data_IF_780914655228
#
_entry.id   IF_780914655228
#
_cell.length_a   1.000
_cell.length_b   1.000
_cell.length_c   1.000
_cell.angle_alpha   90.00
_cell.angle_beta   90.00
_cell.angle_gamma   90.00
#
_symmetry.space_group_name_H-M   'P 1'
#
loop_
_entity.id
_entity.type
_entity.pdbx_description
1 polymer ?
#
# COMPACT_ATOMS: atom_id res chain seq x y z
N UNK A 1 39.24 -0.51 -9.39
CA UNK A 1 37.76 -0.90 -9.62
C UNK A 1 37.89 -2.16 -10.19
N UNK A 2 38.17 -2.94 -10.02
CA UNK A 2 37.63 -4.74 -10.68
C UNK A 2 35.87 -4.86 -10.59
N UNK A 3 35.33 -4.50 -12.39
CA UNK A 3 34.12 -4.31 -12.28
C UNK A 3 33.95 -5.95 -12.65
N UNK A 4 34.78 -6.80 -12.85
CA UNK A 4 34.62 -8.21 -13.62
C UNK A 4 34.43 -8.97 -11.88
N UNK A 5 34.95 -8.74 -11.17
CA UNK A 5 34.78 -9.12 -9.50
C UNK A 5 33.59 -8.51 -8.83
N UNK A 6 33.61 -7.14 -9.22
CA UNK A 6 31.88 -6.59 -8.51
C UNK A 6 30.48 -7.16 -9.49
N UNK A 7 30.47 -7.03 -10.26
CA UNK A 7 29.79 -7.80 -11.31
C UNK A 7 28.88 -9.42 -10.79
N UNK A 8 30.37 -10.17 -10.34
CA UNK A 8 30.01 -11.49 -10.13
C UNK A 8 30.10 -11.76 -8.55
N UNK A 9 29.93 -11.07 -7.89
CA UNK A 9 30.28 -10.80 -6.31
C UNK A 9 28.59 -10.67 -6.57
N UNK A 10 28.21 -9.51 -6.86
CA UNK A 10 26.61 -8.71 -6.83
C UNK A 10 25.79 -9.91 -7.53
N UNK A 11 26.22 -10.77 -8.58
CA UNK A 11 25.24 -11.80 -9.39
C UNK A 11 25.26 -13.31 -8.26
N UNK A 12 26.48 -13.39 -7.17
CA UNK A 12 26.36 -14.49 -6.38
C UNK A 12 25.56 -13.67 -5.16
N UNK A 13 25.87 -12.79 -4.86
CA UNK A 13 25.00 -12.53 -3.45
C UNK A 13 23.26 -12.64 -3.94
N UNK A 14 23.18 -11.82 -4.71
CA UNK A 14 21.50 -12.07 -5.37
C UNK A 14 21.05 -13.75 -5.26
N UNK A 15 21.88 -14.39 -5.81
CA UNK A 15 21.64 -15.84 -6.07
C UNK A 15 21.42 -16.75 -4.82
N UNK A 16 22.98 -16.30 -4.16
CA UNK A 16 23.20 -17.26 -3.14
C UNK A 16 22.21 -17.15 -1.48
N UNK A 17 22.26 -15.64 -1.51
CA UNK A 17 21.52 -14.98 -0.23
C UNK A 17 20.19 -14.82 -0.49
N UNK A 18 19.15 -14.88 -1.63
CA UNK A 18 18.12 -14.49 -1.98
C UNK A 18 17.14 -15.28 -3.28
N UNK A 19 17.75 -15.79 -3.25
CA UNK A 19 17.83 -16.93 -5.10
C UNK A 19 17.09 -16.26 -6.37
N UNK A 20 17.56 -14.83 -6.00
CA UNK A 20 16.77 -13.72 -7.73
C UNK A 20 17.87 -13.89 -8.42
N UNK A 21 17.34 -13.42 -9.63
CA UNK A 21 18.85 -13.20 -10.67
C UNK A 21 18.20 -11.45 -11.04
N UNK A 22 18.91 -10.91 -10.09
CA UNK A 22 19.53 -9.53 -10.76
C UNK A 22 20.44 -9.30 -11.70
N UNK A 23 20.21 -9.12 -12.91
CA UNK A 23 21.84 -8.87 -13.69
C UNK A 23 22.48 -7.33 -13.17
N UNK A 24 23.65 -7.81 -12.61
CA UNK A 24 24.27 -6.77 -12.26
C UNK A 24 24.20 -5.20 -13.10
N UNK A 25 24.24 -5.43 -14.30
CA UNK A 25 24.70 -3.90 -15.25
C UNK A 25 22.84 -3.54 -15.57
N UNK A 26 22.09 -4.34 -15.27
CA UNK A 26 20.73 -3.64 -15.01
C UNK A 26 20.45 -2.27 -14.64
N UNK A 27 19.80 -1.42 -15.09
CA UNK A 27 19.63 -0.02 -14.66
C UNK A 27 18.77 0.16 -13.81
N UNK A 28 18.99 0.96 -12.74
CA UNK A 28 18.47 1.14 -11.45
C UNK A 28 16.55 1.30 -11.83
N UNK A 29 16.96 2.18 -12.92
CA UNK A 29 15.34 2.74 -13.36
C UNK A 29 14.55 1.70 -14.10
N UNK A 30 15.20 1.03 -14.26
CA UNK A 30 14.84 -0.54 -15.03
C UNK A 30 14.10 -1.51 -14.57
N UNK A 31 14.86 -1.55 -13.11
CA UNK A 31 14.48 -2.81 -12.18
C UNK A 31 12.69 -2.28 -11.39
N UNK A 32 11.88 -3.11 -10.81
CA UNK A 32 10.36 -2.88 -10.34
C UNK A 32 10.98 -2.10 -8.85
N UNK A 33 9.69 -1.58 -8.40
CA UNK A 33 9.57 -1.23 -6.54
C UNK A 33 10.56 -2.24 -5.68
N UNK A 34 10.23 -3.64 -5.60
CA UNK A 34 10.65 -3.93 -4.57
C UNK A 34 12.39 -4.77 -5.46
N UNK A 35 12.38 -5.07 -6.45
CA UNK A 35 14.47 -5.07 -7.04
C UNK A 35 14.71 -3.87 -6.47
N UNK A 36 14.45 -2.29 -6.89
CA UNK A 36 14.72 -1.32 -6.23
C UNK A 36 15.52 -1.50 -4.67
N UNK A 37 14.29 -1.76 -3.76
CA UNK A 37 14.28 -1.84 -2.76
C UNK A 37 15.45 -3.18 -2.39
N UNK A 38 15.15 -3.69 -2.89
CA UNK A 38 16.18 -5.18 -2.87
C UNK A 38 17.49 -4.99 -2.94
N UNK A 39 17.86 -4.33 -3.79
CA UNK A 39 18.92 -3.52 -4.32
C UNK A 39 19.58 -2.32 -2.93
N UNK A 40 18.86 -1.87 -2.64
CA UNK A 40 19.50 -0.83 -1.45
C UNK A 40 19.75 -2.01 -0.17
N UNK A 41 19.15 -2.51 0.02
CA UNK A 41 19.54 -4.09 1.13
C UNK A 41 20.62 -4.36 0.79
N UNK A 42 20.67 -5.30 -0.43
CA UNK A 42 21.86 -5.79 -0.84
C UNK A 42 23.42 -5.24 -0.18
N UNK A 43 22.75 -3.57 -1.29
CA UNK A 43 24.45 -3.02 -0.78
C UNK A 43 24.53 -2.69 0.67
N UNK A 44 24.13 -2.48 1.31
CA UNK A 44 24.04 -2.66 2.66
C UNK A 44 24.91 -3.68 3.71
N UNK A 45 24.59 -4.85 2.85
CA UNK A 45 25.04 -6.29 3.29
C UNK A 45 25.92 -6.94 2.50
N UNK A 46 26.31 -6.63 1.76
CA UNK A 46 27.06 -6.98 0.80
C UNK A 46 28.49 -7.57 1.64
N UNK A 47 29.27 -6.72 2.41
CA UNK A 47 30.03 -6.81 3.02
C UNK A 47 30.13 -7.78 3.96
N UNK A 48 28.90 -8.89 4.18
CA UNK A 48 28.99 -9.45 5.14
C UNK A 48 29.38 -9.19 6.99
N UNK A 49 29.13 -8.62 6.93
CA UNK A 49 29.87 -7.71 8.37
C UNK A 49 28.90 -7.69 9.01
N UNK A 50 27.52 -7.40 8.56
CA UNK A 50 26.13 -7.35 9.60
C UNK A 50 25.87 -8.13 10.22
N UNK A 51 25.41 -7.90 11.25
CA UNK A 51 24.95 -8.43 12.52
C UNK A 51 23.44 -8.68 13.03
N UNK A 52 22.94 -7.10 13.04
CA UNK A 52 21.76 -6.35 12.88
C UNK A 52 21.24 -5.52 12.01
N UNK A 53 20.13 -6.12 11.29
CA UNK A 53 19.70 -5.04 10.08
C UNK A 53 18.66 -4.17 10.85
N UNK A 54 18.06 -2.84 10.50
CA UNK A 54 16.96 -2.34 11.06
C UNK A 54 16.19 -1.99 9.76
N UNK A 55 14.93 -2.53 9.73
CA UNK A 55 14.34 -2.16 8.44
C UNK A 55 12.81 -1.13 9.18
N UNK A 56 12.55 0.18 8.41
CA UNK A 56 12.12 1.22 8.42
C UNK A 56 11.03 0.70 7.62
N UNK A 57 9.85 0.60 8.02
CA UNK A 57 8.79 0.46 6.93
C UNK A 57 9.48 -0.53 5.57
N UNK A 58 9.81 -1.40 4.83
CA UNK A 58 10.97 -1.06 3.72
C UNK A 58 9.37 -1.64 2.70
N UNK A 59 8.32 -1.76 3.09
CA UNK A 59 7.52 -2.57 2.14
C UNK A 59 6.06 -1.54 2.16
N UNK A 60 6.16 -0.16 2.71
CA UNK A 60 5.11 0.76 2.40
C UNK A 60 4.73 1.08 1.09
N UNK A 61 6.04 1.34 0.11
CA UNK A 61 5.19 1.65 -1.55
C UNK A 61 5.17 0.50 -2.24
N UNK A 62 5.00 -0.89 -1.65
CA UNK A 62 4.59 -2.06 -2.40
C UNK A 62 3.19 -2.67 -2.63
N UNK A 63 3.05 -3.44 -3.24
CA UNK A 63 1.89 -4.10 -3.53
C UNK A 63 2.10 -5.65 -2.86
N UNK A 64 1.27 -5.64 -2.28
CA UNK A 64 1.31 -7.21 -1.80
C UNK A 64 2.00 -8.99 -2.04
N UNK A 65 1.96 -8.61 -3.65
CA UNK A 65 3.04 -9.54 -4.50
C UNK A 65 4.80 -8.92 -4.43
N UNK A 66 4.85 -7.48 -4.47
CA UNK A 66 6.28 -7.31 -4.68
C UNK A 66 6.61 -7.13 -3.16
N UNK A 67 5.57 -6.95 -1.98
CA UNK A 67 6.46 -7.26 -0.78
C UNK A 67 6.38 -8.32 0.02
N UNK A 68 5.91 -9.32 -0.92
CA UNK A 68 6.80 -10.61 -0.64
C UNK A 68 7.87 -10.86 -0.76
N UNK A 69 8.74 -10.74 -2.06
CA UNK A 69 10.12 -10.61 -2.36
C UNK A 69 10.67 -10.19 -1.03
N UNK A 70 10.62 -9.26 -0.96
CA UNK A 70 11.19 -8.42 0.14
C UNK A 70 11.21 -8.65 1.54
N UNK A 71 10.04 -9.86 1.71
CA UNK A 71 9.46 -10.58 2.91
C UNK A 71 10.63 -11.64 2.92
N UNK A 72 10.40 -12.23 2.18
CA UNK A 72 11.36 -13.31 1.61
C UNK A 72 12.64 -13.13 1.57
N UNK A 73 13.08 -12.21 1.14
CA UNK A 73 14.90 -11.58 1.17
C UNK A 73 15.05 -11.53 2.85
N UNK A 74 14.25 -10.91 3.61
CA UNK A 74 14.56 -11.02 5.20
C UNK A 74 14.44 -12.04 6.02
N UNK A 75 13.80 -13.15 5.79
CA UNK A 75 13.56 -14.23 6.08
C UNK A 75 14.57 -15.13 6.17
N UNK A 76 15.14 -15.18 4.69
CA UNK A 76 16.93 -15.58 4.48
C UNK A 76 17.92 -15.16 5.40
N UNK A 77 17.79 -13.81 5.71
CA UNK A 77 19.05 -12.93 6.63
C UNK A 77 18.77 -13.64 8.01
N UNK A 78 17.33 -13.30 8.16
CA UNK A 78 17.24 -14.55 9.84
C UNK A 78 17.98 -15.76 9.78
N UNK A 79 17.58 -16.56 8.57
CA UNK A 79 18.22 -18.06 8.50
C UNK A 79 19.32 -18.34 8.38
N UNK A 80 20.41 -16.89 8.30
CA UNK A 80 22.02 -16.67 7.95
C UNK A 80 22.78 -16.09 9.86
N UNK A 81 21.74 -15.86 10.62
CA UNK A 81 22.10 -15.48 11.92
C UNK A 81 21.72 -14.13 11.78
N UNK A 82 21.52 -13.00 10.89
CA UNK A 82 21.35 -11.91 11.03
C UNK A 82 20.19 -11.94 11.83
N UNK A 83 20.38 -10.73 12.61
CA UNK A 83 19.15 -10.62 13.76
C UNK A 83 18.59 -9.03 13.15
N UNK A 84 17.25 -9.52 13.19
CA UNK A 84 16.36 -7.89 12.18
C UNK A 84 15.59 -7.28 13.29
N UNK A 85 15.80 -5.89 13.42
CA UNK A 85 14.45 -5.20 13.87
C UNK A 85 13.64 -4.61 12.34
N UNK A 86 12.54 -4.56 12.97
CA UNK A 86 11.63 -4.62 11.88
C UNK A 86 10.53 -3.58 12.36
N UNK A 87 10.86 -2.74 11.58
CA UNK A 87 9.40 -1.24 11.98
C UNK A 87 8.32 -1.45 10.94
N UNK A 88 6.80 -1.37 11.27
CA UNK A 88 5.84 -1.66 10.62
C UNK A 88 4.53 -1.31 11.09
N UNK A 89 3.88 -0.62 10.53
CA UNK A 89 2.44 -1.04 10.93
C UNK A 89 1.33 -2.16 9.96
N UNK A 90 2.16 -2.98 9.14
CA UNK A 90 1.03 -3.82 8.64
C UNK A 90 1.80 -4.86 9.47
N UNK A 91 0.06 -5.33 9.80
CA UNK A 91 0.06 -6.55 10.61
C UNK A 91 0.34 -7.40 10.03
N UNK A 92 0.08 -7.86 8.86
CA UNK A 92 0.15 -9.20 8.36
C UNK A 92 1.66 -9.52 8.32
N UNK A 93 2.59 -8.54 7.65
CA UNK A 93 4.03 -8.81 7.40
C UNK A 93 5.10 -9.18 9.49
N UNK A 94 4.02 -8.49 10.14
CA UNK A 94 4.33 -8.79 11.90
C UNK A 94 4.05 -9.67 12.34
N UNK A 95 3.09 -10.36 11.50
CA UNK A 95 2.50 -11.97 11.88
C UNK A 95 3.46 -12.64 11.30
N UNK A 96 3.99 -12.61 10.17
CA UNK A 96 4.99 -13.82 9.48
C UNK A 96 6.26 -13.37 10.10
N UNK A 97 6.73 -11.93 9.93
CA UNK A 97 8.42 -11.60 10.34
C UNK A 97 8.53 -11.92 11.58
N UNK A 98 8.17 -11.40 12.75
CA UNK A 98 8.32 -10.77 13.97
C UNK A 98 8.13 -12.24 15.05
N UNK A 99 8.59 -12.51 16.07
CA UNK A 99 9.06 -13.68 17.03
C UNK A 99 8.43 -12.75 18.60
N UNK A 100 8.45 -11.21 18.61
CA UNK A 100 7.89 -10.43 19.25
C UNK A 100 8.02 -9.00 18.93
N UNK A 101 7.11 -8.30 19.90
CA UNK A 101 7.07 -6.61 19.56
C UNK A 101 7.20 -5.69 20.45
N UNK A 102 7.22 -4.39 20.61
CA UNK A 102 7.11 -3.56 21.24
C UNK A 102 5.92 -2.33 19.99
N UNK A 103 4.67 -2.36 21.12
CA UNK A 103 3.83 -1.17 20.48
C UNK A 103 3.98 -0.03 21.06
N UNK A 104 4.27 0.98 20.44
CA UNK A 104 4.09 2.55 20.69
C UNK A 104 2.71 2.99 20.31
N UNK A 105 2.26 3.69 21.11
CA UNK A 105 1.17 4.77 21.24
C UNK A 105 1.30 6.03 21.62
N UNK A 106 1.27 7.20 20.94
CA UNK A 106 1.58 8.70 21.93
C UNK A 106 2.44 8.46 21.94
N UNK A 107 4.10 8.09 21.24
CA UNK A 107 5.39 8.07 22.14
C UNK A 107 5.80 7.50 23.19
N UNK A 108 4.40 6.50 23.91
CA UNK A 108 4.74 5.73 25.15
C UNK A 108 4.68 4.38 24.52
N UNK A 109 5.30 3.51 24.97
CA UNK A 109 5.29 1.36 25.27
C UNK A 109 4.08 1.31 25.99
N UNK A 110 3.26 0.84 25.03
CA UNK A 110 1.72 0.31 25.45
C UNK A 110 1.41 -1.40 25.64
N UNK A 111 2.65 -1.94 25.27
CA UNK A 111 2.85 -3.11 25.26
C UNK A 111 3.87 -3.92 24.84
N UNK A 112 4.11 -5.79 25.21
CA UNK A 112 5.14 -6.61 24.21
C UNK A 112 4.26 -7.54 24.02
N UNK A 113 3.92 -7.52 22.79
CA UNK A 113 3.06 -8.61 22.08
C UNK A 113 4.21 -9.85 22.27
N UNK A 114 3.89 -10.96 22.48
CA UNK A 114 4.64 -12.50 22.19
C UNK A 114 4.13 -12.77 20.60
N UNK A 115 4.89 -13.88 20.19
CA UNK A 115 4.38 -14.74 19.03
C UNK A 115 3.17 -14.81 18.80
N UNK A 116 2.36 -15.54 19.82
CA UNK A 116 0.65 -15.45 19.61
C UNK A 116 0.05 -14.55 19.99
N UNK A 117 0.59 -13.34 20.39
CA UNK A 117 -0.27 -12.14 20.51
C UNK A 117 -0.20 -11.33 18.79
N UNK A 118 1.47 -11.33 18.48
CA UNK A 118 1.49 -11.04 17.22
C UNK A 118 0.52 -11.65 15.61
N UNK A 119 0.08 -13.05 16.28
CA UNK A 119 -0.56 -13.28 15.37
C UNK A 119 -2.22 -13.32 15.53
N UNK A 120 -2.41 -12.16 16.57
CA UNK A 120 -4.12 -11.32 16.90
C UNK A 120 -3.75 -10.23 16.15
N UNK A 121 -4.19 -9.90 15.10
CA UNK A 121 -4.93 -8.27 14.10
C UNK A 121 -5.68 -8.02 15.02
N UNK A 122 -6.60 -8.61 15.81
CA UNK A 122 -7.70 -7.15 16.50
C UNK A 122 -6.88 -6.95 17.75
N UNK A 123 -6.36 -7.66 18.87
CA UNK A 123 -5.97 -7.46 19.71
C UNK A 123 -4.56 -6.46 19.52
N UNK A 124 -3.81 -6.37 18.44
CA UNK A 124 -2.72 -5.77 18.03
C UNK A 124 -3.54 -4.14 17.40
N UNK A 125 -4.49 -4.22 16.71
CA UNK A 125 -4.91 -3.08 16.20
C UNK A 125 -5.31 -2.37 17.49
N UNK A 126 -6.02 -2.98 18.74
CA UNK A 126 -6.28 -2.84 19.74
C UNK A 126 -5.48 -1.74 20.62
N UNK A 127 -4.28 -2.43 20.42
CA UNK A 127 -2.86 -1.78 21.46
C UNK A 127 -2.79 -0.53 20.70
N UNK A 128 -2.46 -0.35 19.55
CA UNK A 128 -2.11 0.51 18.58
C UNK A 128 -3.02 1.47 18.28
N UNK A 129 -3.88 1.61 18.60
CA UNK A 129 -5.24 2.96 17.93
C UNK A 129 -5.99 3.11 19.58
N UNK A 130 -5.55 2.03 20.77
CA UNK A 130 -6.19 2.30 21.89
C UNK A 130 -7.82 2.19 22.13
N UNK A 131 -8.37 1.56 20.79
CA UNK A 131 -10.39 1.49 21.49
C UNK A 131 -10.28 0.22 20.68
N UNK A 132 -11.82 -0.30 21.10
CA UNK A 132 -12.61 -1.63 20.34
C UNK A 132 -12.73 -1.24 18.86
N UNK A 133 -12.50 -2.09 17.94
CA UNK A 133 -12.91 -1.78 16.52
C UNK A 133 -14.17 -1.63 15.90
N UNK A 134 -15.33 -2.04 17.56
CA UNK A 134 -16.17 -2.32 16.95
C UNK A 134 -17.00 -0.82 17.69
N UNK A 135 -16.02 -0.04 17.60
CA UNK A 135 -16.85 1.55 18.28
C UNK A 135 -15.81 2.79 16.84
N UNK A 136 -15.10 2.10 15.96
CA UNK A 136 -14.58 2.89 14.88
C UNK A 136 -15.57 2.75 13.75
N UNK A 137 -16.28 1.20 13.76
CA UNK A 137 -17.31 1.17 12.59
C UNK A 137 -18.81 1.47 13.82
N UNK A 138 -18.91 3.21 13.58
CA UNK A 138 -20.38 3.48 13.38
C UNK A 138 -21.31 2.79 13.22
N UNK A 139 -22.01 1.92 13.88
CA UNK A 139 -23.70 0.96 13.78
C UNK A 139 -23.85 2.22 12.25
N UNK A 140 -23.89 1.30 11.30
CA UNK A 140 -24.62 2.20 10.16
C UNK A 140 -26.07 2.69 10.61
N UNK A 141 -26.08 4.23 10.57
CA UNK A 141 -27.03 4.55 11.13
C UNK A 141 -27.58 4.22 9.57
N UNK A 142 -28.60 3.42 9.86
CA UNK A 142 -29.99 3.35 8.73
C UNK A 142 -30.49 4.35 9.28
N UNK A 143 -30.41 5.54 8.76
CA UNK A 143 -31.88 6.35 8.27
C UNK A 143 -31.68 6.00 7.09
N UNK A 144 -32.31 3.91 6.84
CA UNK A 144 -33.08 4.15 5.79
C UNK A 144 -34.47 4.75 6.51
N UNK A 145 -34.45 6.15 7.46
CA UNK A 145 -35.29 6.72 7.13
C UNK A 145 -35.27 7.36 5.42
N UNK A 146 -36.28 6.51 4.73
CA UNK A 146 -36.73 7.69 3.69
C UNK A 146 -36.07 8.63 2.99
N UNK A 147 -35.40 7.73 2.09
CA UNK A 147 -35.04 8.32 1.09
C UNK A 147 -36.38 9.27 0.17
N UNK A 148 -37.25 10.08 1.13
CA UNK A 148 -37.49 11.01 -0.09
C UNK A 148 -37.02 11.73 -1.21
N UNK A 149 -37.26 11.80 -2.35
CA UNK A 149 -36.50 11.69 -3.18
C UNK A 149 -35.27 13.47 -3.42
N UNK A 150 -34.49 13.13 -2.64
CA UNK A 150 -33.31 13.85 -2.73
C UNK A 150 -32.71 13.54 -3.59
N UNK A 151 -32.38 14.68 -4.75
CA UNK A 151 -31.44 14.62 -6.12
C UNK A 151 -30.16 14.59 -5.49
N UNK A 152 -29.42 13.94 -5.97
CA UNK A 152 -27.62 13.34 -6.19
C UNK A 152 -26.79 14.70 -5.75
N UNK A 153 -25.82 14.49 -5.25
CA UNK A 153 -25.15 15.94 -5.12
C UNK A 153 -24.36 15.49 -5.84
N UNK A 154 -23.75 14.09 -6.54
CA UNK A 154 -23.12 13.73 -7.87
C UNK A 154 -23.29 12.68 -8.33
N UNK A 155 -24.15 13.22 -9.51
CA UNK A 155 -24.20 11.99 -10.58
C UNK A 155 -23.36 12.23 -11.68
N UNK A 156 -23.03 10.36 -12.14
CA UNK A 156 -22.35 10.21 -13.05
C UNK A 156 -23.05 9.60 -14.04
N UNK A 157 -22.97 9.84 -15.12
CA UNK A 157 -22.94 8.74 -16.08
C UNK A 157 -22.66 8.27 -17.65
N UNK A 158 -22.37 7.44 -17.62
CA UNK A 158 -21.76 7.04 -18.96
C UNK A 158 -20.22 7.11 -19.11
N UNK A 159 -19.71 7.62 -18.21
CA UNK A 159 -18.51 8.31 -17.86
C UNK A 159 -17.38 7.11 -18.81
N UNK A 160 -16.47 7.54 -19.73
CA UNK A 160 -16.08 7.26 -20.40
C UNK A 160 -14.26 7.94 -20.32
N UNK A 161 -12.98 7.84 -20.07
CA UNK A 161 -11.74 8.09 -20.70
C UNK A 161 -11.17 7.94 -22.20
N UNK A 162 -12.26 6.98 -23.10
CA UNK A 162 -11.50 6.34 -24.23
C UNK A 162 -9.93 5.88 -24.08
N UNK A 163 -9.63 5.45 -22.71
CA UNK A 163 -8.63 4.55 -22.82
C UNK A 163 -8.74 3.49 -21.32
N UNK A 164 -8.94 3.33 -20.14
CA UNK A 164 -9.11 2.55 -19.07
C UNK A 164 -10.34 2.59 -18.42
N UNK A 165 -11.34 4.04 -18.21
CA UNK A 165 -12.64 3.76 -17.87
C UNK A 165 -13.53 3.45 -18.78
N UNK A 166 -14.39 2.78 -18.68
CA UNK A 166 -16.05 2.83 -19.60
C UNK A 166 -16.96 2.34 -19.15
N UNK A 167 -17.92 3.04 -19.71
CA UNK A 167 -19.03 3.44 -18.91
C UNK A 167 -19.61 3.76 -17.97
N UNK A 168 -18.90 4.25 -16.94
CA UNK A 168 -18.82 4.37 -15.07
C UNK A 168 -20.25 5.00 -14.96
N UNK A 169 -21.15 4.70 -14.26
CA UNK A 169 -22.45 5.43 -14.02
C UNK A 169 -22.59 4.70 -12.27
N UNK A 170 -23.02 5.80 -11.24
CA UNK A 170 -23.23 6.23 -9.81
C UNK A 170 -23.81 7.55 -9.75
N UNK A 171 -24.52 7.45 -8.80
CA UNK A 171 -24.89 8.38 -7.92
C UNK A 171 -24.40 8.51 -6.38
N UNK A 172 -24.24 9.93 -5.79
CA UNK A 172 -23.82 9.72 -4.34
C UNK A 172 -24.63 10.74 -3.65
N UNK A 173 -25.60 10.45 -2.80
CA UNK A 173 -26.34 11.10 -2.36
C UNK A 173 -26.13 12.04 -1.30
N UNK A 174 -26.87 12.79 -0.83
CA UNK A 174 -26.24 13.95 0.36
C UNK A 174 -25.75 13.15 1.37
N UNK A 175 -25.09 13.52 1.97
CA UNK A 175 -24.63 12.86 2.93
C UNK A 175 -23.78 11.32 3.42
N UNK A 176 -23.63 10.82 2.23
CA UNK A 176 -22.96 9.74 1.84
C UNK A 176 -21.45 9.95 1.59
N UNK A 177 -20.84 9.68 2.77
CA UNK A 177 -19.34 8.69 2.52
C UNK A 177 -18.86 7.63 1.42
N UNK A 178 -18.09 7.43 0.42
CA UNK A 178 -17.89 7.17 -0.72
C UNK A 178 -17.02 6.44 -1.40
N UNK A 179 -16.48 5.18 -0.47
CA UNK A 179 -14.65 4.77 -1.16
C UNK A 179 -15.10 3.86 -2.34
N UNK A 180 -14.01 4.51 -3.19
CA UNK A 180 -13.23 3.56 -4.59
C UNK A 180 -12.58 3.03 -3.95
N UNK A 181 -12.45 1.68 -4.25
CA UNK A 181 -11.74 0.28 -3.88
C UNK A 181 -11.18 -0.36 -5.42
N UNK A 182 -10.14 -1.17 -5.43
CA UNK A 182 -10.05 -1.98 -6.80
C UNK A 182 -8.74 -2.11 -6.60
N UNK A 183 -8.31 -2.90 -7.41
CA UNK A 183 -6.83 -3.48 -7.81
C UNK A 183 -6.15 -2.78 -8.41
N UNK A 184 -4.47 -2.56 -8.46
CA UNK A 184 -3.78 -1.79 -9.53
C UNK A 184 -4.31 -1.78 -10.73
N UNK A 185 -4.27 -0.65 -11.17
CA UNK A 185 -4.84 -0.78 -12.59
C UNK A 185 -6.47 -0.71 -12.90
N UNK A 186 -7.33 -0.48 -11.56
CA UNK A 186 -8.21 -0.81 -12.01
C UNK A 186 -9.16 0.27 -11.92
N UNK A 187 -7.94 1.77 -12.18
CA UNK A 187 -8.38 2.91 -12.72
C UNK A 187 -9.11 3.63 -11.75
N UNK A 188 -8.80 3.92 -10.37
CA UNK A 188 -9.16 4.51 -9.10
C UNK A 188 -8.50 5.83 -9.47
N UNK A 189 -7.63 6.37 -9.54
CA UNK A 189 -6.87 7.62 -9.61
C UNK A 189 -7.10 7.73 -10.86
N UNK A 190 -7.92 7.57 -11.90
CA UNK A 190 -8.23 7.72 -13.79
C UNK A 190 -9.83 8.47 -13.01
N UNK A 191 -10.68 7.67 -12.03
CA UNK A 191 -12.15 8.34 -12.25
C UNK A 191 -11.49 9.33 -11.14
N UNK A 192 -10.99 9.66 -9.90
CA UNK A 192 -10.97 10.73 -9.41
C UNK A 192 -10.30 11.92 -10.74
N UNK A 193 -9.70 11.29 -11.00
CA UNK A 193 -8.78 12.51 -11.89
C UNK A 193 -10.37 13.43 -12.86
N UNK A 194 -10.89 12.50 -13.50
CA UNK A 194 -12.24 13.01 -13.65
C UNK A 194 -12.99 14.10 -13.26
N UNK A 195 -13.23 13.04 -12.26
CA UNK A 195 -14.01 13.79 -11.21
C UNK A 195 -14.15 14.69 -10.80
N UNK A 196 -13.05 15.29 -10.75
CA UNK A 196 -12.29 16.48 -9.88
C UNK A 196 -12.00 17.30 -11.58
N UNK A 197 -11.75 16.75 -12.36
CA UNK A 197 -11.20 17.90 -13.68
C UNK A 197 -9.47 17.67 -14.28
N UNK A 198 -8.62 16.91 -13.58
CA UNK A 198 -7.43 16.79 -13.62
C UNK A 198 -7.01 16.24 -15.36
N UNK A 199 -8.02 15.14 -15.45
CA UNK A 199 -8.28 14.33 -16.99
C UNK A 199 -9.85 14.75 -17.58
N UNK A 200 -9.74 14.90 -18.79
CA UNK A 200 -10.98 14.87 -19.82
C UNK A 200 -11.71 13.61 -19.88
N UNK A 201 -12.73 13.84 -19.64
CA UNK A 201 -14.17 12.55 -20.37
C UNK A 201 -13.96 12.73 -21.89
N UNK A 202 -14.12 11.42 -21.69
CA UNK A 202 -13.88 11.26 -24.41
C UNK A 202 -15.59 11.38 -23.86
N UNK A 203 -16.27 10.70 -23.27
CA UNK A 203 -18.08 10.79 -22.87
C UNK A 203 -18.82 10.58 -21.59
N UNK A 204 -20.11 10.87 -21.73
CA UNK A 204 -20.54 10.79 -20.57
C UNK A 204 -21.12 12.03 -19.81
N UNK A 205 -21.37 12.34 -18.68
CA UNK A 205 -21.58 13.68 -17.82
C UNK A 205 -21.90 13.47 -16.38
N UNK A 206 -21.22 14.41 -15.59
CA UNK A 206 -21.09 15.09 -14.54
C UNK A 206 -21.96 15.96 -14.36
N UNK A 207 -22.93 15.63 -13.54
CA UNK A 207 -24.05 16.73 -12.71
C UNK A 207 -23.21 16.74 -10.98
N UNK A 208 -23.12 17.94 -10.74
CA UNK A 208 -23.24 18.52 -9.38
C UNK A 208 -24.72 18.98 -9.20
N UNK A 209 -25.06 18.63 -7.49
CA UNK A 209 -26.43 19.56 -6.79
C UNK A 209 -27.38 19.50 -8.55
N UNK A 210 -27.24 18.15 -9.20
CA UNK A 210 -28.63 18.29 -10.85
C UNK A 210 -27.68 19.03 -11.91
N UNK A 211 -26.76 19.94 -11.44
CA UNK A 211 -26.73 20.69 -12.44
C UNK A 211 -25.43 19.81 -13.58
N UNK A 212 -25.69 20.06 -14.68
CA UNK A 212 -24.38 19.44 -15.52
C UNK A 212 -23.10 20.15 -15.28
N UNK A 213 -22.05 19.41 -15.00
CA UNK A 213 -21.01 20.26 -14.72
C UNK A 213 -19.51 19.61 -15.92
N UNK A 214 -19.15 20.30 -16.52
CA UNK A 214 -18.28 20.34 -17.58
C UNK A 214 -16.72 20.52 -16.46
N UNK A 215 -16.30 20.02 -16.25
CA UNK A 215 -15.09 20.04 -15.38
C UNK A 215 -14.01 19.47 -15.84
N UNK A 216 -13.04 20.62 -16.59
CA UNK A 216 -12.00 20.53 -17.69
C UNK A 216 -10.24 21.07 -16.78
N UNK A 217 -10.65 21.20 -15.43
CA UNK A 217 -9.67 22.15 -14.12
C UNK A 217 -10.28 21.39 -13.25
N UNK A 218 -8.92 21.31 -11.94
CA UNK A 218 -9.31 21.27 -10.79
C UNK A 218 -10.09 22.12 -9.93
N UNK A 219 -9.73 23.37 -10.35
CA UNK A 219 -10.53 24.84 -9.54
C UNK A 219 -12.23 24.27 -10.04
N UNK A 220 -12.43 23.87 -10.68
CA UNK A 220 -13.98 23.97 -11.18
C UNK A 220 -14.33 22.84 -10.81
N UNK A 221 -14.41 22.07 -9.93
CA UNK A 221 -14.88 21.03 -8.85
C UNK A 221 -14.75 21.45 -7.60
#
# INVERSE_FOLDING_TARGET
LDRRRMNAATRAFFRDSWQLDIHPRRLIRDLSLAERKLVQIARALIDGAAKLVVFDEPTAPLEAQEAGLVTSAILRLREQGIAILYISHYLNEIAALCDRGTVLRNGEVVGYPDRALLQNTDALIKMMVGRDIKQLYTPRQSSAHQVDAAAPVLSVRHLSDGQQLRDITFDIQPGEIVGVAGLLGAGRDVLIDLLYGLRRARSGTISVDGQPKRLRTPYQA
#
